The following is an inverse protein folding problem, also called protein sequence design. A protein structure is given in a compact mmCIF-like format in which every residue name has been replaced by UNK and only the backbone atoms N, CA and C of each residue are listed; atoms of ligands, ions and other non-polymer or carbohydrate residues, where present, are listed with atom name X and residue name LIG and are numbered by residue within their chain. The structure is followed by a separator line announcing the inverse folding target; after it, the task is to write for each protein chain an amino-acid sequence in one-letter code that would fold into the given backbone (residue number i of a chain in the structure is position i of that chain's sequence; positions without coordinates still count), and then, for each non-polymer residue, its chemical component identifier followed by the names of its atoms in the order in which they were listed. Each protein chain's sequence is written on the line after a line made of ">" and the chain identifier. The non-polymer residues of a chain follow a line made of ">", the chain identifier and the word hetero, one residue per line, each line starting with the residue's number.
data_IF_306040241243
#
_entry.id   IF_306040241243
#
_cell.length_a   1.000
_cell.length_b   1.000
_cell.length_c   1.000
_cell.angle_alpha   90.00
_cell.angle_beta   90.00
_cell.angle_gamma   90.00
#
_symmetry.space_group_name_H-M   'P 1'
#
loop_
_entity.id
_entity.type
_entity.pdbx_description
1 polymer ?
#
# COMPACT_ATOMS: atom_id res chain seq x y z
N UNK A 1 -7.43 15.19 4.95
CA UNK A 1 -7.63 14.21 5.34
C UNK A 1 -7.85 12.74 4.53
N UNK A 2 -9.61 12.90 4.11
CA UNK A 2 -10.52 11.81 3.87
C UNK A 2 -9.52 11.46 2.66
N UNK A 3 -9.07 11.81 1.88
CA UNK A 3 -8.24 11.24 0.53
C UNK A 3 -6.71 10.26 1.08
N UNK A 4 -6.29 10.50 2.23
CA UNK A 4 -4.86 9.64 2.69
C UNK A 4 -4.76 9.20 3.47
N UNK A 5 -6.10 9.22 4.36
CA UNK A 5 -6.99 7.73 5.02
C UNK A 5 -7.70 6.45 4.21
N UNK A 6 -8.20 7.26 2.93
CA UNK A 6 -8.72 5.94 2.44
C UNK A 6 -7.29 5.58 1.70
N UNK A 7 -6.57 5.99 0.80
CA UNK A 7 -5.28 5.36 0.68
C UNK A 7 -4.41 4.32 1.15
N UNK A 8 -4.50 4.46 3.09
CA UNK A 8 -3.74 4.21 3.99
C UNK A 8 -5.15 2.13 3.88
N UNK A 9 -6.25 2.72 3.99
CA UNK A 9 -7.27 1.46 4.31
C UNK A 9 -7.01 0.35 3.15
N UNK A 10 -6.98 1.42 1.89
CA UNK A 10 -7.14 0.54 0.19
C UNK A 10 -5.62 -0.43 0.45
N UNK A 11 -4.93 0.13 0.54
CA UNK A 11 -2.95 -0.28 0.80
C UNK A 11 -3.10 -1.57 1.97
N UNK A 12 -4.06 -1.38 2.79
CA UNK A 12 -3.74 -2.23 3.71
C UNK A 12 -4.33 -3.47 3.63
N UNK A 13 -5.77 -3.47 2.74
CA UNK A 13 -6.58 -4.20 2.02
C UNK A 13 -5.96 -4.87 0.78
N UNK A 14 -5.16 -4.75 0.10
CA UNK A 14 -4.43 -5.16 -1.10
C UNK A 14 -3.54 -6.00 -0.25
N UNK A 15 -2.41 -5.42 0.36
CA UNK A 15 -1.70 -5.94 1.72
C UNK A 15 -1.95 -7.42 1.78
N UNK A 16 -2.95 -7.38 2.70
CA UNK A 16 -3.49 -8.19 3.33
C UNK A 16 -3.81 -9.20 2.16
N UNK A 17 -5.03 -9.00 0.99
CA UNK A 17 -5.00 -10.45 0.36
C UNK A 17 -3.52 -10.80 -0.19
N UNK A 18 -2.72 -9.86 -0.43
CA UNK A 18 -1.50 -10.60 -0.93
C UNK A 18 -0.57 -11.42 0.23
N UNK A 19 -1.13 -11.60 2.07
CA UNK A 19 -0.67 -11.96 2.54
C UNK A 19 -1.41 -13.70 2.67
N UNK A 20 -2.37 -13.17 2.39
CA UNK A 20 -3.46 -14.21 2.42
C UNK A 20 -3.70 -15.27 0.98
N UNK A 21 -3.27 -14.66 -0.05
CA UNK A 21 -3.00 -15.42 -1.31
C UNK A 21 -1.28 -16.25 -1.33
N UNK A 22 -0.53 -15.80 -0.77
CA UNK A 22 0.67 -16.53 -0.14
C UNK A 22 0.64 -17.59 0.10
N UNK A 23 -0.33 -17.75 1.51
CA UNK A 23 -0.34 -19.04 2.29
C UNK A 23 -1.17 -19.88 1.36
N UNK A 24 -2.08 -19.38 0.45
CA UNK A 24 -2.69 -20.66 -0.08
C UNK A 24 -1.90 -20.74 -1.23
N UNK A 25 -1.21 -20.70 -1.65
CA UNK A 25 -0.34 -20.46 -3.58
C UNK A 25 1.14 -21.73 -2.65
N UNK A 26 1.57 -21.45 -1.30
CA UNK A 26 2.97 -22.02 -1.25
C UNK A 26 3.84 -22.07 -2.00
N UNK A 27 4.75 -22.84 -1.52
CA UNK A 27 6.26 -22.72 -2.54
C UNK A 27 5.42 -23.11 -3.96
N UNK A 28 5.58 -22.02 -4.78
CA UNK A 28 5.41 -22.18 -6.52
C UNK A 28 5.42 -21.54 -7.31
N UNK A 29 5.60 -20.91 -8.09
CA UNK A 29 5.89 -20.17 -9.27
C UNK A 29 4.72 -18.67 -9.47
N UNK A 30 3.66 -19.22 -9.14
CA UNK A 30 2.90 -18.42 -8.24
C UNK A 30 3.10 -17.36 -7.20
N UNK A 31 3.78 -17.28 -6.21
CA UNK A 31 4.18 -16.94 -5.45
C UNK A 31 4.97 -15.80 -5.83
N UNK A 32 5.31 -15.66 -7.18
CA UNK A 32 5.78 -14.11 -7.73
C UNK A 32 4.50 -12.74 -7.60
N UNK A 33 3.26 -13.82 -8.48
CA UNK A 33 1.73 -12.89 -8.62
C UNK A 33 1.68 -12.48 -7.02
N UNK A 34 1.37 -13.12 -5.70
CA UNK A 34 1.77 -12.80 -4.51
C UNK A 34 2.26 -11.64 -3.97
N UNK A 35 3.79 -12.03 -4.47
CA UNK A 35 4.94 -10.77 -4.25
C UNK A 35 4.54 -9.53 -4.94
N UNK A 36 4.00 -9.65 -6.30
CA UNK A 36 3.99 -8.75 -7.29
C UNK A 36 2.48 -7.49 -5.88
N UNK A 37 1.70 -8.50 -5.71
CA UNK A 37 -0.07 -7.63 -4.96
C UNK A 37 0.45 -7.51 -3.79
N UNK A 38 1.56 -8.16 -2.84
CA UNK A 38 2.27 -7.50 -1.95
C UNK A 38 2.89 -6.33 -1.92
N UNK A 39 3.57 -5.94 -2.97
CA UNK A 39 4.14 -4.52 -3.52
C UNK A 39 3.40 -3.73 -3.46
N UNK A 40 2.49 -4.07 -4.48
CA UNK A 40 1.56 -2.96 -4.64
C UNK A 40 0.34 -2.26 -3.19
N UNK A 41 0.54 -3.51 -2.56
CA UNK A 41 0.10 -2.99 -1.77
C UNK A 41 0.54 -2.03 -0.49
N UNK A 42 1.93 -2.30 -0.54
CA UNK A 42 3.07 -1.74 -0.05
C UNK A 42 3.53 -0.08 -0.37
N UNK A 43 3.26 -0.34 -1.66
CA UNK A 43 3.36 0.82 -2.59
C UNK A 43 2.14 1.81 -1.92
N UNK A 44 0.70 1.68 -2.00
CA UNK A 44 0.11 2.22 -1.78
C UNK A 44 -0.27 3.10 -0.78
N UNK A 45 0.47 2.09 0.55
CA UNK A 45 0.48 2.66 1.63
C UNK A 45 1.59 3.70 1.97
N UNK A 46 2.84 3.61 1.39
CA UNK A 46 3.62 4.80 1.23
C UNK A 46 2.92 5.94 -0.11
N UNK A 47 2.68 5.81 -0.33
CA UNK A 47 1.62 6.57 -1.03
C UNK A 47 0.88 7.95 -0.06
N UNK A 48 -0.48 6.74 0.30
CA UNK A 48 -0.66 7.60 1.53
C UNK A 48 -0.39 8.47 2.29
N UNK A 49 0.62 7.65 3.22
CA UNK A 49 1.35 8.35 4.11
C UNK A 49 1.88 9.61 3.27
N UNK A 50 2.87 9.71 2.56
CA UNK A 50 3.45 11.02 2.08
C UNK A 50 2.46 11.93 1.48
N UNK A 51 1.11 11.50 0.91
CA UNK A 51 -0.18 12.15 1.14
C UNK A 51 -0.62 13.02 2.56
N UNK A 52 -0.58 12.01 3.67
CA UNK A 52 -0.64 12.59 4.82
C UNK A 52 0.39 13.54 5.17
N UNK A 53 1.56 13.57 4.72
CA UNK A 53 3.07 14.62 5.59
C UNK A 53 2.80 15.31 3.98
N UNK A 54 2.20 15.46 3.10
CA UNK A 54 1.89 16.68 2.33
C UNK A 54 1.01 17.64 3.00
N UNK A 55 0.04 16.99 3.59
CA UNK A 55 -1.60 17.42 4.36
C UNK A 55 -1.00 18.33 5.65
N UNK A 56 -0.26 17.56 6.57
CA UNK A 56 0.87 17.97 7.15
C UNK A 56 1.39 19.33 7.70
N UNK A 57 2.55 19.41 6.72
CA UNK A 57 3.42 19.85 6.20
C UNK A 57 3.74 20.42 4.83
N UNK A 58 2.67 21.19 4.05
CA UNK A 58 2.51 21.39 2.67
C UNK A 58 3.83 22.15 2.31
N UNK A 59 4.45 21.22 1.00
CA UNK A 59 5.47 21.41 0.24
C UNK A 59 5.34 23.38 -0.41
N UNK A 60 4.52 23.24 -0.67
CA UNK A 60 4.17 24.66 -1.14
C UNK A 60 4.12 26.03 0.07
N UNK A 61 4.73 25.58 1.31
CA UNK A 61 4.39 26.52 2.01
C UNK A 61 6.33 26.83 2.31
N UNK A 62 7.11 26.10 1.78
CA UNK A 62 8.65 25.93 1.67
C UNK A 62 9.19 26.13 0.59
N UNK A 63 8.91 26.17 -0.69
CA UNK A 63 9.33 26.83 -1.70
C UNK A 63 8.68 28.33 -1.70
#
# INVERSE_FOLDING_TARGET
>A
MGKSFALLVLGAIILAAGVWYTNEVGHSVMAIVAALIMAAGGGVITWGLAVAADLHSPTSRKL
#
